data_IF_203622802343
#
_entry.id   IF_203622802343
#
_cell.length_a   1.000
_cell.length_b   1.000
_cell.length_c   1.000
_cell.angle_alpha   90.00
_cell.angle_beta   90.00
_cell.angle_gamma   90.00
#
_symmetry.space_group_name_H-M   'P 1'
#
loop_
_entity.id
_entity.type
_entity.pdbx_description
1 polymer ?
#
# COMPACT_ATOMS: atom_id res chain seq x y z
N UNK A 1 -9.42 -8.54 2.89
CA UNK A 1 -9.05 -8.65 2.37
C UNK A 1 -7.79 -9.37 2.23
N UNK A 2 -7.32 -9.99 3.32
CA UNK A 2 -5.93 -11.53 2.94
C UNK A 2 -6.49 -12.36 1.93
N UNK A 3 -5.67 -12.16 0.90
CA UNK A 3 -6.03 -12.94 -0.20
C UNK A 3 -5.09 -13.89 0.14
N UNK A 4 -3.68 -13.71 0.23
CA UNK A 4 -2.59 -14.81 0.26
C UNK A 4 -2.83 -15.67 1.35
N UNK A 5 -2.13 -16.98 1.34
CA UNK A 5 -2.52 -18.49 1.90
C UNK A 5 -1.43 -17.64 2.99
N UNK A 6 -0.04 -17.34 3.13
CA UNK A 6 0.83 -16.72 4.35
C UNK A 6 -0.13 -15.95 5.25
N UNK A 7 -0.79 -14.59 4.66
CA UNK A 7 -1.30 -14.03 5.29
C UNK A 7 -2.61 -14.52 6.24
N UNK A 8 -3.33 -15.25 5.74
CA UNK A 8 -4.24 -15.82 6.35
C UNK A 8 -3.81 -16.78 7.22
N UNK A 9 -2.70 -17.47 6.83
CA UNK A 9 -2.02 -18.44 8.20
C UNK A 9 -1.54 -17.50 9.17
N UNK A 10 -0.78 -16.40 9.10
CA UNK A 10 -0.19 -15.40 9.78
C UNK A 10 -1.17 -14.93 10.57
N UNK A 11 -2.23 -14.52 10.05
CA UNK A 11 -2.94 -13.07 10.42
C UNK A 11 -2.70 -12.16 10.16
N UNK A 12 -1.86 -11.67 9.84
CA UNK A 12 -1.19 -10.22 9.24
C UNK A 12 -1.42 -10.24 7.55
N UNK A 13 -1.27 -8.55 7.34
CA UNK A 13 -1.03 -8.09 6.09
C UNK A 13 0.51 -8.26 6.34
N UNK A 14 0.56 -8.94 4.80
CA UNK A 14 2.24 -8.88 4.23
C UNK A 14 2.29 -7.49 3.36
N UNK A 15 1.36 -7.41 2.03
CA UNK A 15 1.43 -7.02 1.09
C UNK A 15 0.40 -5.29 0.90
N UNK A 16 0.44 -4.80 0.53
CA UNK A 16 -0.66 -3.48 0.72
C UNK A 16 -1.90 -3.58 -0.39
N UNK A 17 -2.80 -3.86 -0.31
CA UNK A 17 -3.74 -3.48 -0.78
C UNK A 17 -4.98 -2.34 -1.52
N UNK A 18 -5.77 -2.04 -1.95
CA UNK A 18 -6.37 -1.12 -2.81
C UNK A 18 -7.69 -1.59 -2.82
N UNK A 19 -8.48 -0.80 -2.31
CA UNK A 19 -9.63 -0.75 -2.14
C UNK A 19 -10.53 0.89 -2.25
N UNK A 20 -11.57 0.60 -2.78
CA UNK A 20 -12.09 1.66 -3.21
C UNK A 20 -13.76 1.61 -2.54
N UNK A 21 -14.41 3.07 -1.76
CA UNK A 21 -15.84 2.90 -1.49
C UNK A 21 -16.31 4.20 -2.06
N UNK A 22 -17.99 4.35 -2.17
CA UNK A 22 -18.26 5.48 -2.44
C UNK A 22 -19.43 6.24 -1.44
N UNK A 23 -18.93 7.73 -1.03
CA UNK A 23 -20.07 7.54 0.13
C UNK A 23 -20.34 8.95 -0.13
N UNK A 24 -21.04 9.78 -0.27
CA UNK A 24 -21.95 10.77 -0.58
C UNK A 24 -21.40 11.23 -1.77
N UNK A 25 -21.09 10.24 -3.14
CA UNK A 25 -20.60 11.41 -4.56
C UNK A 25 -19.22 11.16 -4.38
N UNK A 26 -18.46 10.95 -2.97
CA UNK A 26 -17.25 10.85 -3.03
C UNK A 26 -16.49 9.70 -3.00
N UNK A 27 -15.57 9.15 -4.11
CA UNK A 27 -14.76 8.24 -4.01
C UNK A 27 -13.53 8.51 -2.85
N UNK A 28 -13.88 7.16 -1.91
CA UNK A 28 -12.68 7.05 -0.84
C UNK A 28 -11.43 6.12 -1.18
N UNK A 29 -10.42 6.21 -2.02
CA UNK A 29 -9.78 5.37 -2.41
C UNK A 29 -9.09 4.79 -0.53
N UNK A 30 -9.42 3.28 -0.20
CA UNK A 30 -8.40 2.98 0.90
C UNK A 30 -7.29 1.92 0.37
N UNK A 31 -6.19 2.05 0.97
CA UNK A 31 -5.14 1.30 0.78
C UNK A 31 -5.01 0.66 2.44
N UNK A 32 -5.25 -0.81 2.53
CA UNK A 32 -4.78 -1.62 3.63
C UNK A 32 -3.09 -1.76 3.77
N UNK A 33 -2.90 -1.12 4.64
CA UNK A 33 -1.03 -1.09 4.46
C UNK A 33 -0.12 -2.43 6.00
N UNK A 34 0.83 -3.09 5.42
CA UNK A 34 1.11 -3.57 6.52
C UNK A 34 1.76 -2.87 7.85
N UNK A 35 1.06 -3.71 8.55
CA UNK A 35 1.62 -3.00 10.20
C UNK A 35 3.19 -3.66 10.65
N UNK A 36 3.60 -4.26 10.45
CA UNK A 36 4.82 -4.21 10.86
C UNK A 36 6.10 -3.94 10.26
N UNK A 37 7.36 -3.86 10.69
CA UNK A 37 8.47 -2.97 10.58
C UNK A 37 9.28 -3.53 9.08
N UNK A 38 9.20 -4.87 9.20
CA UNK A 38 9.78 -5.50 8.54
C UNK A 38 9.45 -5.28 7.01
N UNK A 39 8.44 -4.52 6.51
CA UNK A 39 7.76 -4.16 5.69
C UNK A 39 7.58 -2.70 5.33
N UNK A 40 8.75 -2.17 5.91
CA UNK A 40 8.81 -0.31 5.83
C UNK A 40 8.91 0.23 4.41
N UNK A 41 9.73 -0.47 3.39
CA UNK A 41 9.84 -0.25 2.61
C UNK A 41 8.38 0.35 1.27
N UNK A 42 7.43 -0.72 2.40
CA UNK A 42 5.97 -0.92 1.39
C UNK A 42 5.48 0.11 1.81
N UNK A 43 5.30 0.01 3.39
CA UNK A 43 4.74 1.30 4.11
C UNK A 43 4.80 2.70 3.49
N UNK A 44 6.58 2.85 3.38
CA UNK A 44 6.55 4.58 3.15
C UNK A 44 6.24 4.61 1.83
N UNK A 45 6.17 3.77 0.27
CA UNK A 45 5.69 4.29 -0.71
C UNK A 45 4.47 4.34 -0.77
N UNK A 46 3.46 3.53 -0.05
CA UNK A 46 1.81 3.62 0.16
C UNK A 46 1.72 5.06 0.64
N UNK A 47 2.28 5.46 1.95
CA UNK A 47 2.12 6.55 2.60
C UNK A 47 1.52 7.91 1.82
N UNK A 48 2.77 7.30 0.06
CA UNK A 48 2.73 8.75 -0.78
C UNK A 48 1.91 9.10 -1.62
N UNK A 49 1.16 7.85 -1.67
CA UNK A 49 -0.11 8.08 -2.75
C UNK A 49 -1.68 8.26 -2.04
N UNK A 50 -1.65 8.49 -0.30
CA UNK A 50 -2.74 9.17 0.48
C UNK A 50 -2.52 10.79 0.83
N UNK A 51 -3.62 10.52 1.02
CA UNK A 51 -4.07 12.22 1.48
C UNK A 51 -3.87 12.36 2.89
N UNK A 52 -4.16 11.17 4.07
CA UNK A 52 -4.39 11.11 4.96
C UNK A 52 -3.94 9.41 5.97
N UNK A 53 -4.10 9.19 6.97
CA UNK A 53 -4.29 7.58 7.79
C UNK A 53 -5.22 7.87 8.51
N UNK A 54 -5.79 6.27 8.84
CA UNK A 54 -6.58 6.56 9.74
C UNK A 54 -5.81 4.78 10.52
N UNK A 55 -5.43 5.62 12.01
CA UNK A 55 -4.88 4.99 12.98
C UNK A 55 -5.74 4.13 13.48
N UNK A 56 -5.84 2.47 13.32
CA UNK A 56 -6.81 1.42 13.83
C UNK A 56 -5.63 0.81 15.04
N UNK A 57 -6.65 1.55 16.11
CA UNK A 57 -6.42 0.62 17.36
C UNK A 57 -7.14 -0.03 18.42
N UNK A 58 -6.90 -1.16 19.21
CA UNK A 58 -7.40 -2.40 19.56
C UNK A 58 -7.68 -1.71 21.31
N UNK A 59 -9.19 -1.39 21.16
CA UNK A 59 -9.58 -1.07 22.71
C UNK A 59 -9.13 -1.72 23.70
N UNK A 60 -8.61 -3.00 23.80
CA UNK A 60 -8.15 -3.24 24.35
C UNK A 60 -6.70 -3.32 24.81
N UNK A 61 -6.04 -4.00 23.88
CA UNK A 61 -4.70 -3.92 23.24
C UNK A 61 -3.72 -2.71 23.57
N UNK A 62 -4.15 -1.63 22.92
CA UNK A 62 -3.44 -0.44 22.94
C UNK A 62 -2.70 -0.39 21.72
N UNK A 63 -1.75 0.79 22.09
CA UNK A 63 -1.30 0.71 20.80
C UNK A 63 0.17 -0.24 20.43
N UNK A 64 0.49 -0.46 19.67
CA UNK A 64 1.64 -2.08 19.17
C UNK A 64 2.65 -1.13 18.82
N UNK A 65 3.78 -1.87 19.34
CA UNK A 65 5.20 -1.38 18.68
C UNK A 65 5.19 -1.31 17.18
N UNK A 66 4.42 -1.48 16.75
CA UNK A 66 4.19 -1.81 15.08
C UNK A 66 3.82 -0.58 14.52
N UNK A 67 2.96 -0.41 15.25
CA UNK A 67 1.70 1.28 15.01
C UNK A 67 2.82 2.26 14.97
N UNK A 68 3.93 2.42 16.40
CA UNK A 68 4.56 3.35 16.03
C UNK A 68 5.77 3.60 14.79
N UNK A 69 6.49 2.22 14.16
CA UNK A 69 6.92 2.90 12.71
C UNK A 69 6.27 3.51 11.92
N UNK A 70 4.48 2.84 11.46
CA UNK A 70 3.97 3.47 10.77
C UNK A 70 3.69 4.91 10.52
N UNK A 71 3.22 5.18 11.99
CA UNK A 71 2.65 6.69 12.71
C UNK A 71 3.77 7.33 12.59
N UNK A 72 4.85 7.16 13.03
CA UNK A 72 6.51 7.53 12.69
C UNK A 72 6.48 8.36 11.23
N UNK A 73 6.22 7.57 10.66
CA UNK A 73 6.35 7.87 8.59
C UNK A 73 5.09 9.08 8.27
N UNK A 74 4.17 8.43 8.76
CA UNK A 74 2.97 8.90 8.74
C UNK A 74 3.21 10.70 8.93
N UNK A 75 3.59 10.39 10.12
CA UNK A 75 3.90 12.11 10.86
C UNK A 75 5.31 12.81 10.12
N UNK A 76 6.20 12.31 9.54
CA UNK A 76 7.00 12.95 8.98
C UNK A 76 6.39 13.13 7.54
N UNK A 77 5.76 12.66 7.15
CA UNK A 77 5.07 13.27 5.60
C UNK A 77 3.78 14.35 6.15
N UNK A 78 3.87 14.60 7.12
CA UNK A 78 2.63 15.47 7.81
C UNK A 78 0.98 15.24 7.22
N UNK A 79 1.33 14.09 7.19
CA UNK A 79 -0.52 13.33 6.93
C UNK A 79 -1.41 13.46 7.75
N UNK A 80 -2.39 14.18 7.91
CA UNK A 80 -3.91 14.14 8.82
C UNK A 80 -3.53 12.74 9.62
N UNK A 81 -3.98 12.71 10.54
CA UNK A 81 -4.31 11.34 11.46
C UNK A 81 -5.68 11.12 11.78
N UNK A 82 -6.68 10.14 11.44
CA UNK A 82 -7.74 10.36 12.18
C UNK A 82 -7.44 8.48 13.35
N UNK A 83 -7.59 9.00 14.69
CA UNK A 83 -7.70 7.92 15.56
C UNK A 83 -8.94 6.71 15.74
N UNK A 84 -8.47 5.64 15.55
CA UNK A 84 -9.54 4.42 15.20
C UNK A 84 -10.08 3.87 16.56
N UNK A 85 -10.52 3.71 17.44
CA UNK A 85 -10.15 2.65 18.83
C UNK A 85 -11.46 1.81 18.34
N UNK A 86 -11.05 0.95 17.54
CA UNK A 86 -11.86 -0.34 17.09
C UNK A 86 -12.16 -1.46 18.32
N UNK A 87 -12.94 -2.46 17.76
CA UNK A 87 -13.46 -3.48 19.03
C UNK A 87 -13.91 -2.83 20.33
N UNK A 88 -15.01 -1.96 20.52
CA UNK A 88 -15.09 -1.28 21.68
C UNK A 88 -16.11 -2.16 22.12
N UNK A 89 -16.84 -2.89 21.14
CA UNK A 89 -17.78 -4.07 22.01
C UNK A 89 -17.26 -5.20 22.29
N UNK A 90 -15.69 -5.63 22.76
CA UNK A 90 -15.23 -6.23 24.12
C UNK A 90 -15.23 -5.89 25.32
N UNK A 91 -15.96 -6.80 26.36
CA UNK A 91 -15.84 -6.76 27.43
C UNK A 91 -14.61 -6.17 28.39
N UNK A 92 -13.59 -6.52 27.85
CA UNK A 92 -12.07 -5.76 28.53
C UNK A 92 -12.28 -4.72 28.24
N UNK A 93 -12.57 -4.09 26.90
CA UNK A 93 -12.45 -3.13 26.40
C UNK A 93 -12.04 -1.43 27.19
N UNK A 94 -11.06 -1.23 27.11
CA UNK A 94 -10.94 0.59 28.21
C UNK A 94 -10.07 1.72 27.15
N UNK A 95 -11.77 1.87 26.12
CA UNK A 95 -10.66 2.73 25.03
C UNK A 95 -10.40 4.41 25.74
N UNK A 96 -11.13 4.59 26.81
CA UNK A 96 -10.29 6.15 27.29
C UNK A 96 -9.17 5.95 27.69
N UNK A 97 -8.33 4.96 28.26
CA UNK A 97 -7.42 5.07 28.72
C UNK A 97 -6.26 4.49 26.87
N UNK A 98 -6.93 3.60 26.11
CA UNK A 98 -6.19 3.68 25.07
C UNK A 98 -5.93 4.67 24.14
N UNK A 99 -7.11 5.56 24.06
CA UNK A 99 -7.13 7.22 23.51
C UNK A 99 -5.72 7.76 24.54
N UNK A 100 -5.28 7.96 25.79
CA UNK A 100 -4.26 8.31 26.66
C UNK A 100 -3.09 7.98 25.83
N UNK A 101 -3.29 6.45 25.95
CA UNK A 101 -1.97 6.29 25.14
C UNK A 101 -1.47 6.44 23.41
N UNK A 102 -2.56 6.77 23.03
CA UNK A 102 -2.35 6.78 21.76
C UNK A 102 -1.61 8.37 21.45
N UNK A 103 -2.53 9.17 22.55
CA UNK A 103 -2.04 10.47 22.36
C UNK A 103 -0.18 10.85 23.22
N UNK A 104 -0.27 9.70 23.80
CA UNK A 104 1.28 10.12 24.47
C UNK A 104 1.81 9.63 23.47
N UNK A 105 1.57 8.30 22.80
CA UNK A 105 2.69 7.92 21.33
C UNK A 105 2.82 9.16 20.74
N UNK A 106 1.95 10.01 20.16
CA UNK A 106 1.78 11.34 19.07
C UNK A 106 2.86 12.17 19.75
N UNK A 107 2.89 12.32 21.25
CA UNK A 107 3.81 13.53 21.31
C UNK A 107 5.22 12.35 21.50
N UNK A 108 5.55 11.56 21.77
CA UNK A 108 6.88 10.71 21.28
C UNK A 108 7.35 10.42 20.17
N UNK A 109 6.50 11.01 19.50
CA UNK A 109 7.09 10.83 18.16
C UNK A 109 6.89 12.09 17.64
N UNK A 110 6.73 13.56 18.24
CA UNK A 110 6.98 14.78 18.14
C UNK A 110 5.96 15.38 16.91
N UNK A 111 4.63 14.60 17.23
CA UNK A 111 3.75 15.34 16.67
C UNK A 111 3.45 16.78 16.72
N UNK A 112 3.26 17.36 15.48
CA UNK A 112 2.85 18.73 15.73
C UNK A 112 1.37 19.00 16.26
N UNK A 113 1.19 20.31 16.84
CA UNK A 113 -0.52 20.30 17.46
C UNK A 113 -1.17 20.04 16.61
N UNK A 114 -1.18 20.35 15.10
CA UNK A 114 -2.26 19.67 13.92
C UNK A 114 -2.84 17.94 14.47
N UNK A 115 -1.42 17.53 14.92
CA UNK A 115 -1.64 15.97 14.44
C UNK A 115 -2.30 15.81 15.83
N UNK A 116 -2.21 16.40 16.60
CA UNK A 116 -2.54 16.24 18.33
C UNK A 116 -3.64 16.43 18.17
N UNK A 117 -4.19 17.64 18.19
CA UNK A 117 -5.40 17.72 17.69
C UNK A 117 -6.33 17.04 17.06
N UNK A 118 -6.29 15.45 16.63
CA UNK A 118 -6.46 14.66 15.58
C UNK A 118 -8.06 13.73 15.82
N UNK A 119 -9.24 13.51 14.48
CA UNK A 119 -10.13 12.99 15.65
C UNK A 119 -10.33 11.59 16.10
N UNK A 120 -11.22 11.77 17.16
CA UNK A 120 -11.24 10.09 17.58
C UNK A 120 -12.59 9.58 17.38
N UNK A 121 -12.46 8.37 16.79
CA UNK A 121 -13.21 7.55 16.81
C UNK A 121 -13.92 6.38 16.93
N UNK A 122 -14.88 5.75 17.40
CA UNK A 122 -14.81 4.98 18.61
C UNK A 122 -15.15 3.87 17.84
N UNK A 123 -15.30 2.54 16.83
CA UNK A 123 -15.72 1.64 16.10
C UNK A 123 -16.40 0.32 17.14
N UNK A 124 -16.86 -0.81 16.56
CA UNK A 124 -16.78 -2.22 16.32
C UNK A 124 -17.10 -2.32 14.95
N UNK A 125 -15.55 -2.84 14.22
CA UNK A 125 -16.06 -3.12 12.79
C UNK A 125 -17.12 -4.48 12.86
N UNK A 126 -17.15 -5.17 14.04
CA UNK A 126 -17.52 -6.67 14.03
C UNK A 126 -19.28 -6.34 13.60
N UNK A 127 -19.75 -5.63 14.76
CA UNK A 127 -21.11 -4.84 14.60
C UNK A 127 -21.35 -4.18 13.44
N UNK A 128 -20.42 -3.35 12.61
CA UNK A 128 -20.71 -2.25 11.50
C UNK A 128 -21.00 -1.07 12.15
N UNK A 129 -20.35 -0.41 13.23
CA UNK A 129 -20.90 0.67 13.77
C UNK A 129 -20.01 1.49 14.55
N UNK A 130 -19.67 2.88 14.36
CA UNK A 130 -19.01 4.02 14.92
C UNK A 130 -20.09 4.61 15.21
N UNK A 131 -19.18 5.71 16.39
CA UNK A 131 -19.33 7.02 17.09
C UNK A 131 -18.47 7.89 17.67
N UNK A 132 -18.54 8.94 17.41
CA UNK A 132 -17.64 10.22 17.72
C UNK A 132 -17.27 10.22 19.30
N UNK A 133 -18.59 9.91 19.87
CA UNK A 133 -18.71 10.06 21.63
C UNK A 133 -18.48 8.44 22.02
N UNK A 134 -18.09 8.24 22.94
CA UNK A 134 -18.10 7.25 24.01
C UNK A 134 -19.50 7.18 24.74
N UNK A 135 -20.26 7.69 24.85
CA UNK A 135 -21.14 7.69 25.77
C UNK A 135 -22.89 7.33 24.55
N UNK A 136 -22.34 7.89 23.71
CA UNK A 136 -23.47 7.80 22.34
C UNK A 136 -23.50 6.05 21.54
N UNK A 137 -24.13 5.08 21.67
CA UNK A 137 -24.22 4.08 20.96
C UNK A 137 -23.84 3.77 19.48
N UNK A 138 -22.81 3.90 18.98
CA UNK A 138 -22.84 3.46 17.37
C UNK A 138 -24.15 3.22 16.92
N UNK A 139 -24.59 3.67 15.39
CA UNK A 139 -25.61 2.88 14.68
C UNK A 139 -25.04 2.07 13.07
N UNK A 140 -24.54 3.02 12.59
CA UNK A 140 -23.29 2.30 11.63
C UNK A 140 -22.68 3.26 11.81
N UNK A 141 -21.84 2.93 10.44
CA UNK A 141 -20.22 3.20 10.01
C UNK A 141 -20.25 5.18 9.64
N UNK A 142 -21.36 5.84 9.37
CA UNK A 142 -21.24 6.93 8.79
C UNK A 142 -20.40 7.57 9.30
N UNK A 143 -20.63 7.78 10.87
CA UNK A 143 -19.21 8.82 11.53
C UNK A 143 -18.17 9.28 11.21
N UNK A 144 -17.64 7.81 11.09
CA UNK A 144 -16.03 7.48 10.35
C UNK A 144 -16.24 8.12 8.98
N UNK A 145 -17.11 7.96 7.99
CA UNK A 145 -17.29 8.18 6.72
C UNK A 145 -17.32 9.81 6.59
N UNK A 146 -18.12 10.47 7.89
CA UNK A 146 -18.19 11.79 7.62
C UNK A 146 -16.96 12.20 8.25
N UNK A 147 -16.28 11.88 9.66
CA UNK A 147 -15.04 12.18 9.83
C UNK A 147 -13.95 12.44 8.72
N UNK A 148 -13.97 11.22 7.63
CA UNK A 148 -12.92 11.85 6.50
C UNK A 148 -12.94 12.66 5.58
N UNK A 149 -14.63 12.67 5.37
CA UNK A 149 -14.46 13.93 4.60
C UNK A 149 -14.57 14.76 5.34
N UNK A 150 -14.90 15.48 6.54
CA UNK A 150 -14.32 16.85 6.79
C UNK A 150 -12.72 16.48 7.19
N UNK A 151 -12.21 15.80 7.44
CA UNK A 151 -10.51 15.89 8.12
C UNK A 151 -9.41 15.52 6.81
N UNK A 152 -10.19 14.98 6.17
CA UNK A 152 -8.73 14.15 5.06
C UNK A 152 -9.01 15.31 3.85
N UNK A 153 -7.91 16.20 3.77
CA UNK A 153 -8.02 16.78 2.57
C UNK A 153 -8.04 15.93 1.02
N UNK A 154 -9.03 16.93 -0.04
CA UNK A 154 -9.02 16.14 -1.35
C UNK A 154 -7.79 15.89 -1.94
N UNK A 155 -7.41 15.08 -3.02
CA UNK A 155 -5.91 15.39 -3.68
C UNK A 155 -5.90 16.83 -4.60
N UNK A 156 -4.58 17.13 -4.56
CA UNK A 156 -4.32 18.33 -4.84
C UNK A 156 -3.78 17.96 -6.45
N UNK A 157 -3.99 18.69 -7.07
CA UNK A 157 -3.37 18.73 -8.49
C UNK A 157 -3.88 19.82 -9.87
N UNK A 158 -2.82 20.05 -10.62
CA UNK A 158 -3.76 20.88 -11.54
C UNK A 158 -4.40 19.29 -13.26
N UNK A 159 -5.64 19.82 -13.30
CA UNK A 159 -6.71 18.78 -14.09
C UNK A 159 -6.00 19.27 -15.92
N UNK A 160 -5.43 20.26 -16.19
CA UNK A 160 -5.27 21.03 -16.98
C UNK A 160 -3.51 20.64 -17.67
N UNK A 161 -2.80 20.14 -16.33
CA UNK A 161 -1.03 19.77 -16.80
C UNK A 161 -1.07 18.91 -17.42
N UNK A 162 0.04 18.22 -17.83
CA UNK A 162 0.30 17.03 -18.61
C UNK A 162 0.40 15.64 -17.16
N UNK A 163 -0.25 15.04 -17.85
CA UNK A 163 -0.67 13.39 -17.23
C UNK A 163 1.05 13.38 -16.49
N UNK A 164 0.86 12.82 -15.23
CA UNK A 164 2.10 13.09 -14.29
C UNK A 164 0.97 11.81 -13.21
N UNK A 165 2.09 10.37 -13.39
CA UNK A 165 1.18 9.18 -12.09
C UNK A 165 2.87 8.20 -11.75
N UNK A 166 2.91 8.59 -11.01
CA UNK A 166 3.88 7.88 -10.27
C UNK A 166 3.64 6.64 -9.64
N UNK A 167 4.35 5.23 -10.20
CA UNK A 167 3.87 4.06 -9.76
C UNK A 167 4.91 3.57 -8.23
N UNK A 168 4.08 3.22 -7.53
CA UNK A 168 4.44 3.41 -6.04
C UNK A 168 4.25 1.40 -5.94
N UNK A 169 3.65 0.84 -6.09
CA UNK A 169 3.48 -0.45 -6.43
C UNK A 169 3.47 -1.59 -7.70
N UNK A 170 3.73 -2.86 -7.44
CA UNK A 170 3.67 -3.06 -8.56
C UNK A 170 2.66 -4.86 -8.59
N UNK A 171 2.09 -5.25 -9.49
CA UNK A 171 0.88 -6.28 -9.47
C UNK A 171 1.26 -6.93 -10.60
N UNK A 172 1.43 -8.47 -10.08
CA UNK A 172 1.74 -9.53 -11.38
C UNK A 172 0.33 -10.51 -11.54
N UNK A 173 -0.22 -10.55 -12.97
CA UNK A 173 -1.20 -11.35 -13.40
C UNK A 173 -0.22 -12.43 -14.79
N UNK A 174 -0.39 -13.63 -14.23
CA UNK A 174 -0.09 -15.04 -15.27
C UNK A 174 -0.57 -13.97 -16.65
N UNK A 175 -1.65 -13.54 -17.06
CA UNK A 175 -2.52 -13.15 -18.28
C UNK A 175 -1.86 -12.18 -18.83
N UNK A 176 -1.82 -10.94 -18.14
CA UNK A 176 -1.32 -9.59 -18.62
C UNK A 176 0.35 -8.96 -18.30
N UNK A 177 0.52 -9.62 -17.58
CA UNK A 177 2.14 -9.63 -16.82
C UNK A 177 2.05 -8.80 -15.73
N UNK A 178 3.11 -7.84 -15.79
CA UNK A 178 3.40 -6.71 -14.60
C UNK A 178 2.20 -5.89 -14.96
N UNK A 179 1.89 -5.27 -13.62
CA UNK A 179 0.61 -4.25 -13.68
C UNK A 179 1.39 -3.14 -12.57
N UNK A 180 1.71 -2.09 -13.21
CA UNK A 180 2.24 -0.60 -12.35
C UNK A 180 0.83 -0.38 -11.50
N UNK A 181 0.75 -0.04 -9.94
CA UNK A 181 -0.54 0.47 -9.66
C UNK A 181 0.64 1.98 -9.33
N UNK A 182 -0.27 3.19 -9.24
CA UNK A 182 0.00 4.24 -8.62
C UNK A 182 -1.01 5.32 -8.51
N UNK A 183 -0.98 6.68 -8.42
CA UNK A 183 -1.57 7.70 -7.80
C UNK A 183 -1.64 8.74 -9.27
N UNK A 184 -2.55 9.40 -9.60
CA UNK A 184 -2.38 10.37 -10.53
C UNK A 184 -2.31 11.82 -9.78
N UNK A 185 -1.16 12.43 -10.29
CA UNK A 185 -0.62 13.60 -9.49
C UNK A 185 -0.82 14.51 -10.10
N UNK A 186 -1.19 14.87 -11.24
CA UNK A 186 -1.49 15.42 -12.30
C UNK A 186 -1.98 14.92 -13.40
N UNK A 187 -2.75 16.09 -14.19
CA UNK A 187 -3.82 16.00 -15.84
C UNK A 187 -4.35 15.05 -15.53
N UNK A 188 -4.73 14.11 -16.48
CA UNK A 188 -5.56 12.86 -16.64
C UNK A 188 -5.05 11.49 -17.50
N UNK A 189 -4.82 10.51 -17.38
CA UNK A 189 -4.60 9.26 -17.66
C UNK A 189 -5.70 8.97 -18.78
N UNK A 190 -5.49 8.14 -20.08
CA UNK A 190 -6.13 7.59 -20.79
C UNK A 190 -5.92 6.65 -21.38
N UNK A 191 -6.51 5.58 -21.55
CA UNK A 191 -6.63 4.54 -22.38
C UNK A 191 -6.19 4.70 -24.10
N UNK A 192 -5.32 4.25 -24.36
CA UNK A 192 -4.80 4.81 -25.70
C UNK A 192 -3.62 5.44 -25.92
N UNK A 193 -4.14 6.36 -24.43
CA UNK A 193 -2.46 7.40 -24.43
C UNK A 193 -1.07 7.30 -24.58
N UNK A 194 -0.24 7.89 -25.61
CA UNK A 194 0.90 7.48 -25.38
C UNK A 194 1.66 8.64 -24.32
N UNK A 195 2.83 7.94 -23.45
CA UNK A 195 3.31 8.63 -22.55
C UNK A 195 4.73 8.11 -22.43
N UNK A 196 5.34 8.84 -21.61
CA UNK A 196 6.89 8.71 -21.55
C UNK A 196 7.21 8.20 -20.09
N UNK A 197 8.11 7.20 -19.69
CA UNK A 197 8.10 6.81 -18.20
C UNK A 197 9.80 7.30 -18.30
N UNK A 198 9.63 8.20 -17.37
CA UNK A 198 10.38 8.90 -16.81
C UNK A 198 11.19 8.59 -15.15
N UNK A 199 12.01 8.30 -14.44
CA UNK A 199 12.70 8.16 -13.31
C UNK A 199 13.30 8.85 -12.75
N UNK A 200 12.93 9.24 -11.35
CA UNK A 200 14.41 10.29 -10.57
C UNK A 200 15.54 10.34 -10.68
N UNK A 201 15.53 8.94 -10.17
CA UNK A 201 17.31 8.59 -9.82
C UNK A 201 17.81 8.16 -12.00
N UNK A 202 17.50 8.53 -12.46
CA UNK A 202 17.61 7.44 -13.46
C UNK A 202 17.07 8.55 -14.87
N UNK A 203 17.20 9.94 -14.81
CA UNK A 203 16.79 11.08 -15.53
C UNK A 203 16.91 10.96 -17.02
N UNK A 204 17.77 10.47 -17.23
CA UNK A 204 18.38 10.30 -18.79
C UNK A 204 17.82 9.40 -19.14
N UNK A 205 17.27 8.24 -18.73
CA UNK A 205 16.82 7.12 -19.64
C UNK A 205 14.95 7.45 -19.37
N UNK A 206 14.57 7.51 -20.56
CA UNK A 206 13.30 7.92 -21.06
C UNK A 206 13.13 7.05 -22.19
N UNK A 207 11.53 6.54 -21.98
CA UNK A 207 11.08 5.36 -22.50
C UNK A 207 9.30 5.44 -23.30
N UNK A 208 9.52 5.67 -24.74
CA UNK A 208 7.96 5.67 -25.05
C UNK A 208 7.36 5.05 -24.94
N UNK A 209 5.96 4.90 -24.46
CA UNK A 209 5.14 3.55 -24.28
C UNK A 209 3.42 4.39 -24.33
N UNK A 210 2.71 3.14 -24.42
CA UNK A 210 1.36 3.33 -24.99
C UNK A 210 0.33 2.74 -23.47
N UNK A 211 -0.67 3.12 -23.01
CA UNK A 211 -1.34 2.80 -22.19
C UNK A 211 -2.02 1.74 -22.32
N UNK A 212 -1.98 0.60 -22.58
CA UNK A 212 -2.52 -0.62 -23.27
C UNK A 212 -3.82 -1.07 -22.36
N UNK A 213 -4.17 -0.86 -21.02
CA UNK A 213 -5.22 -1.22 -20.11
C UNK A 213 -5.37 -0.41 -19.13
N UNK A 214 -6.14 0.26 -18.42
CA UNK A 214 -6.25 1.19 -17.47
C UNK A 214 -7.49 0.54 -16.71
N UNK A 215 -7.36 0.17 -15.29
CA UNK A 215 -7.92 -0.07 -13.94
C UNK A 215 -8.21 0.86 -13.25
N UNK A 216 -9.58 1.36 -12.41
CA UNK A 216 -9.32 1.62 -11.05
C UNK A 216 -9.76 0.84 -10.03
N UNK A 217 -9.53 1.15 -8.58
CA UNK A 217 -10.59 -0.07 -7.68
C UNK A 217 -12.07 0.53 -7.94
N UNK A 218 -13.16 -0.57 -7.87
CA UNK A 218 -14.36 -0.53 -6.90
C UNK A 218 -14.18 -1.82 -5.77
N UNK A 219 -14.81 -1.39 -5.15
CA UNK A 219 -14.68 -2.20 -3.89
C UNK A 219 -13.20 -3.05 -3.98
N UNK A 220 -13.24 -4.40 -3.99
CA UNK A 220 -12.03 -5.23 -4.06
C UNK A 220 -11.97 -5.25 -5.27
N UNK A 221 -12.79 -5.02 -6.29
CA UNK A 221 -12.17 -5.48 -7.48
C UNK A 221 -11.51 -4.08 -8.82
N UNK A 222 -10.79 -4.77 -9.28
CA UNK A 222 -10.34 -4.05 -10.70
C UNK A 222 -11.15 -3.63 -11.77
N UNK A 223 -11.81 -2.51 -12.29
CA UNK A 223 -12.46 -2.04 -13.12
C UNK A 223 -12.45 -1.21 -14.12
N UNK A 224 -12.07 -1.71 -15.96
CA UNK A 224 -11.49 -1.27 -16.53
C UNK A 224 -11.97 0.17 -16.76
N UNK A 225 -11.52 1.30 -16.87
CA UNK A 225 -11.86 2.65 -17.02
C UNK A 225 -10.82 3.25 -18.64
N UNK A 226 -11.60 4.37 -19.02
CA UNK A 226 -11.53 4.80 -20.00
C UNK A 226 -10.25 5.75 -20.05
N UNK A 227 -10.57 6.77 -18.68
CA UNK A 227 -9.83 7.69 -17.91
C UNK A 227 -9.85 7.90 -16.92
N UNK A 228 -8.86 8.38 -16.04
CA UNK A 228 -8.74 8.23 -14.89
C UNK A 228 -8.33 9.92 -14.90
N UNK A 229 -8.73 10.90 -13.32
CA UNK A 229 -7.94 11.87 -13.45
C UNK A 229 -7.11 12.25 -11.86
N UNK A 230 -7.14 12.79 -11.10
CA UNK A 230 -6.37 13.44 -10.42
C UNK A 230 -6.72 12.87 -8.84
N UNK A 231 -5.55 12.31 -8.17
CA UNK A 231 -6.62 11.68 -6.93
C UNK A 231 -6.78 10.39 -6.81
N UNK A 232 -7.45 9.79 -8.54
CA UNK A 232 -7.52 8.29 -8.95
C UNK A 232 -6.10 7.11 -8.40
N UNK A 233 -6.18 6.11 -7.65
CA UNK A 233 -5.35 5.05 -7.63
C UNK A 233 -5.87 4.26 -8.73
N UNK A 234 -4.84 4.14 -9.82
CA UNK A 234 -4.95 3.28 -10.98
C UNK A 234 -4.05 2.13 -11.04
N UNK A 235 -4.37 1.18 -11.64
CA UNK A 235 -3.44 0.03 -12.34
C UNK A 235 -3.55 0.23 -13.67
N UNK A 236 -2.50 -0.24 -14.21
CA UNK A 236 -1.82 -0.19 -15.91
C UNK A 236 -1.16 -1.12 -16.34
N UNK A 237 -1.41 -2.06 -16.88
CA UNK A 237 -0.85 -3.09 -17.79
C UNK A 237 -0.88 -2.72 -19.12
N UNK A 238 0.27 -4.14 -19.32
CA UNK A 238 0.79 -3.84 -20.87
C UNK A 238 2.24 -3.38 -21.38
N UNK A 239 2.24 -2.65 -20.13
CA UNK A 239 4.08 -2.22 -19.68
C UNK A 239 4.95 -3.52 -19.10
N UNK A 240 5.69 -4.10 -20.01
CA UNK A 240 6.43 -5.12 -19.22
C UNK A 240 7.72 -4.63 -18.67
N UNK A 241 7.87 -3.43 -18.88
CA UNK A 241 9.56 -3.44 -17.92
C UNK A 241 8.84 -1.88 -17.05
N UNK A 242 8.09 -1.99 -16.27
CA UNK A 242 7.43 -0.73 -15.64
C UNK A 242 8.10 -1.13 -14.16
N UNK A 243 8.66 -0.60 -13.26
CA UNK A 243 9.16 -0.25 -12.21
C UNK A 243 8.28 0.91 -11.25
N UNK A 244 8.35 0.28 -10.24
CA UNK A 244 8.44 1.35 -8.77
C UNK A 244 9.46 2.44 -8.48
N UNK A 245 8.39 3.79 -8.35
CA UNK A 245 9.62 4.99 -8.79
C UNK A 245 9.73 5.82 -10.47
N UNK A 246 9.38 5.06 -11.06
CA UNK A 246 8.35 5.06 -12.62
C UNK A 246 7.46 6.00 -12.39
N UNK A 247 7.85 7.02 -13.15
CA UNK A 247 7.14 8.25 -13.90
C UNK A 247 6.28 8.24 -15.05
N UNK A 248 4.87 7.97 -15.08
CA UNK A 248 4.17 8.04 -16.47
C UNK A 248 3.94 9.54 -17.14
N UNK A 249 4.62 10.22 -17.75
CA UNK A 249 3.94 11.39 -17.69
C UNK A 249 3.93 11.73 -19.68
N UNK A 250 2.65 12.45 -19.84
CA UNK A 250 2.92 13.78 -21.35
C UNK A 250 4.38 13.78 -21.77
N UNK A 251 4.00 13.25 -23.02
CA UNK A 251 5.82 13.13 -23.96
C UNK A 251 5.59 14.61 -24.02
N UNK A 252 5.37 15.98 -24.10
CA UNK A 252 5.77 17.24 -24.36
C UNK A 252 6.12 17.80 -22.92
N UNK A 253 5.94 17.77 -21.68
CA UNK A 253 7.07 17.69 -20.27
C UNK A 253 7.06 16.51 -19.57
N UNK A 254 7.83 15.86 -19.62
CA UNK A 254 8.61 15.01 -18.82
C UNK A 254 8.92 15.26 -17.44
N UNK A 255 8.28 14.94 -16.30
CA UNK A 255 8.91 15.99 -14.96
C UNK A 255 8.49 14.63 -14.26
N UNK A 256 9.44 13.54 -13.49
CA UNK A 256 9.85 12.53 -12.41
C UNK A 256 9.04 13.24 -11.40
N UNK A 257 8.31 11.90 -10.53
CA UNK A 257 8.06 12.61 -9.22
C UNK A 257 9.23 12.03 -8.30
N UNK A 258 9.67 12.93 -7.73
CA UNK A 258 10.82 12.71 -6.29
C UNK A 258 9.97 11.20 -5.31
N UNK A 259 11.11 10.06 -5.48
CA UNK A 259 10.67 8.81 -5.07
C UNK A 259 11.61 8.58 -3.98
N UNK A 260 11.59 7.90 -2.67
CA UNK A 260 12.66 6.90 -1.65
C UNK A 260 13.20 5.96 -2.94
N UNK A 261 14.13 5.57 -3.48
CA UNK A 261 14.98 4.59 -3.48
C UNK A 261 14.57 3.37 -2.64
N UNK A 262 14.07 2.27 -3.28
CA UNK A 262 14.68 0.81 -2.75
C UNK A 262 15.51 0.66 -2.11
N UNK A 263 15.85 -0.12 -1.15
CA UNK A 263 16.82 -0.04 -0.12
C UNK A 263 17.49 -1.59 -0.79
N UNK A 264 18.48 -1.85 -1.32
CA UNK A 264 19.18 -2.97 -1.46
C UNK A 264 19.19 -3.76 -0.22
N UNK A 265 19.21 -5.16 -0.29
CA UNK A 265 19.05 -6.33 0.98
C UNK A 265 20.18 -6.16 1.11
N UNK A 266 20.53 -6.34 2.59
CA UNK A 266 21.24 -6.72 3.34
C UNK A 266 21.85 -7.73 3.70
N UNK A 267 21.11 -8.82 3.62
CA UNK A 267 21.14 -10.32 4.09
C UNK A 267 20.82 -10.82 2.45
N UNK A 268 21.56 -11.77 2.83
CA UNK A 268 21.43 -12.68 1.42
C UNK A 268 21.90 -14.42 2.31
N UNK A 269 20.51 -15.13 1.40
CA UNK A 269 20.67 -16.38 1.89
C UNK A 269 20.88 -17.40 0.42
N UNK A 270 21.72 -18.73 0.81
CA UNK A 270 21.31 -19.84 -0.11
C UNK A 270 20.52 -20.42 -0.02
N UNK A 271 19.96 -20.71 -1.03
CA UNK A 271 18.33 -21.87 -1.27
C UNK A 271 18.53 -22.97 -2.06
N UNK A 272 19.23 -23.93 -1.85
CA UNK A 272 19.66 -25.35 -2.35
C UNK A 272 18.74 -26.70 -1.99
N UNK A 273 18.82 -27.46 -3.05
CA UNK A 273 17.88 -28.43 -2.79
C UNK A 273 18.16 -29.92 -1.67
N UNK A 274 17.28 -29.95 -1.23
CA UNK A 274 17.82 -30.91 -0.38
C UNK A 274 18.51 -32.48 -0.99
N UNK A 275 20.04 -32.68 -1.02
CA UNK A 275 20.13 -33.63 -1.14
C UNK A 275 20.77 -34.94 -0.42
N UNK A 276 20.20 -34.92 0.40
CA UNK A 276 20.18 -35.56 1.45
C UNK A 276 19.71 -37.34 1.55
N UNK A 277 19.88 -38.56 2.14
CA UNK A 277 19.33 -40.01 1.89
C UNK A 277 17.68 -39.61 2.27
N UNK A 278 17.34 -38.43 2.78
CA UNK A 278 15.89 -38.36 2.69
C UNK A 278 15.47 -37.64 2.45
N UNK A 279 15.36 -37.28 0.84
CA UNK A 279 15.21 -36.22 -0.09
C UNK A 279 14.23 -37.01 -0.87
N UNK A 280 13.02 -36.24 -0.88
CA UNK A 280 12.03 -36.66 -1.55
C UNK A 280 11.05 -37.72 -1.00
N UNK A 281 11.10 -37.30 0.33
CA UNK A 281 10.52 -38.86 0.92
C UNK A 281 9.17 -37.84 1.27
N UNK A 282 8.83 -36.54 2.02
CA UNK A 282 8.60 -35.35 2.02
C UNK A 282 7.83 -34.36 1.02
N UNK A 283 7.49 -33.90 0.74
CA UNK A 283 6.71 -32.85 0.02
C UNK A 283 6.35 -32.91 -1.47
N UNK A 284 6.21 -31.38 -2.12
CA UNK A 284 5.63 -32.38 -3.62
C UNK A 284 6.74 -31.05 -4.85
N UNK A 285 7.75 -30.53 -4.10
CA UNK A 285 8.09 -29.22 -5.08
C UNK A 285 9.55 -29.28 -4.41
N UNK A 286 10.14 -30.05 -4.63
CA UNK A 286 11.80 -30.97 -3.82
C UNK A 286 12.41 -30.94 -5.00
N UNK A 287 12.54 -30.32 -6.31
CA UNK A 287 13.26 -30.22 -7.48
C UNK A 287 14.19 -28.81 -7.46
N UNK A 288 15.20 -28.67 -8.35
CA UNK A 288 15.82 -27.44 -8.20
C UNK A 288 15.19 -26.29 -9.10
N UNK A 289 13.93 -27.41 -10.09
CA UNK A 289 13.35 -26.41 -11.25
C UNK A 289 12.55 -25.74 -10.25
N UNK A 290 11.43 -26.43 -9.39
CA UNK A 290 10.27 -26.13 -8.49
C UNK A 290 10.86 -24.80 -7.84
N UNK A 291 12.35 -25.19 -7.10
CA UNK A 291 12.80 -23.80 -6.23
C UNK A 291 13.20 -22.41 -7.64
N UNK A 292 13.65 -22.86 -8.34
CA UNK A 292 13.88 -21.78 -9.26
C UNK A 292 12.76 -21.15 -9.90
N UNK A 293 11.82 -21.98 -10.25
CA UNK A 293 10.14 -21.17 -10.50
C UNK A 293 9.89 -20.34 -9.51
N UNK A 294 9.36 -20.80 -8.63
CA UNK A 294 9.10 -20.19 -7.06
C UNK A 294 9.82 -19.09 -6.77
N UNK A 295 10.92 -18.70 -6.68
CA UNK A 295 12.13 -17.59 -6.32
C UNK A 295 12.17 -16.90 -7.20
N UNK A 296 11.98 -17.22 -8.71
CA UNK A 296 11.90 -16.38 -10.09
C UNK A 296 10.72 -15.31 -9.86
N UNK A 297 9.59 -16.43 -9.86
CA UNK A 297 7.90 -16.13 -9.87
C UNK A 297 7.96 -14.84 -8.47
N UNK A 298 8.77 -14.53 -7.38
CA UNK A 298 8.86 -13.92 -6.19
C UNK A 298 9.50 -12.51 -7.23
N UNK A 299 10.32 -12.62 -7.81
CA UNK A 299 11.04 -11.17 -8.22
C UNK A 299 9.49 -10.57 -9.36
N UNK A 300 8.59 -11.41 -9.26
CA UNK A 300 7.42 -10.22 -9.96
C UNK A 300 6.93 -9.34 -9.25
N UNK A 301 7.05 -9.48 -8.10
CA UNK A 301 6.04 -8.76 -6.70
C UNK A 301 7.17 -8.32 -5.82
N UNK A 302 7.71 -8.70 -5.80
CA UNK A 302 8.83 -8.37 -4.62
C UNK A 302 10.14 -7.60 -5.24
N UNK A 303 9.97 -6.37 -5.31
CA UNK A 303 10.95 -5.86 -5.73
C UNK A 303 12.34 -5.32 -4.71
N UNK A 304 12.67 -5.83 -3.70
CA UNK A 304 13.26 -6.14 -2.73
C UNK A 304 14.45 -7.14 -2.90
N UNK A 305 13.65 -7.76 -3.39
CA UNK A 305 14.00 -9.89 -3.36
C UNK A 305 15.05 -9.15 -4.64
N UNK A 306 16.37 -10.14 -4.49
CA UNK A 306 17.28 -10.50 -5.52
C UNK A 306 17.46 -11.83 -5.40
N UNK A 307 17.50 -12.55 -6.85
CA UNK A 307 17.67 -13.50 -6.95
C UNK A 307 18.77 -14.19 -7.90
N UNK A 308 20.01 -14.62 -7.75
CA UNK A 308 21.07 -15.05 -8.55
C UNK A 308 20.86 -16.36 -8.43
N UNK A 309 21.12 -17.14 -9.64
CA UNK A 309 22.16 -18.62 -9.72
C UNK A 309 23.34 -18.36 -9.15
N UNK A 310 23.80 -19.46 -8.94
CA UNK A 310 25.13 -19.92 -8.39
C UNK A 310 26.08 -20.51 -9.55
N UNK A 311 26.78 -20.82 -8.75
CA UNK A 311 27.64 -21.59 -10.00
C UNK A 311 27.16 -23.18 -10.15
N UNK A 312 26.26 -23.64 -8.77
CA UNK A 312 25.77 -24.80 -9.06
C UNK A 312 24.33 -24.78 -9.59
N UNK A 313 23.62 -25.47 -10.45
CA UNK A 313 22.30 -25.84 -10.89
C UNK A 313 21.48 -25.76 -9.81
N UNK A 314 21.86 -26.46 -8.76
CA UNK A 314 20.67 -26.99 -7.30
C UNK A 314 21.03 -25.84 -6.35
N UNK A 315 21.45 -24.47 -6.55
CA UNK A 315 21.45 -23.37 -5.53
C UNK A 315 21.61 -21.97 -5.61
N UNK A 316 21.08 -21.74 -5.37
CA UNK A 316 20.34 -19.92 -5.66
C UNK A 316 20.64 -19.50 -4.89
N UNK A 317 21.01 -17.99 -4.76
CA UNK A 317 21.51 -17.06 -3.56
C UNK A 317 20.34 -15.91 -3.74
#
# INVERSE_FOLDING_TARGET
MDSNDIERERGITILSKNTAVFYKDVKINIIDTPGHADFGGEVERVLKMVNGVILVVDAFEGAMPQTKFVLRKALELKLPVIVCVNKIDRPEARPAEVVDEVLELLIDLDADESQLDCPIVYASAKAGTASLSMDEPGKDMMPLFETILDYIPAPEGDPDAGTQVLISTIDYNEYVGRIGVGKVDNGVIRVNQDVVIVNHHEPDKMKKVKVSKLYEFDGLNKVEVKEAGIGSIVAISGIADIHIGDTLCSPENPVPIPFQKISEPTIAMHFIVNDSPLAGQEGKYVTSRHLRDRLFRELNTDVSLRVEETETTESFK
#
